data_IF_517021139140
#
_entry.id   IF_517021139140
#
_cell.length_a   1.000
_cell.length_b   1.000
_cell.length_c   1.000
_cell.angle_alpha   90.00
_cell.angle_beta   90.00
_cell.angle_gamma   90.00
#
_symmetry.space_group_name_H-M   'P 1'
#
loop_
_entity.id
_entity.type
_entity.pdbx_description
1 polymer ?
#
# COMPACT_ATOMS: atom_id res chain seq x y z
N UNK A 1 -13.76 4.27 -9.83
CA UNK A 1 -12.16 4.99 -10.33
C UNK A 1 -11.66 3.42 -10.44
N UNK A 2 -11.23 3.26 -11.75
CA UNK A 2 -10.23 2.10 -11.87
C UNK A 2 -8.84 1.82 -11.44
N UNK A 3 -8.98 0.73 -10.51
CA UNK A 3 -8.26 0.47 -9.47
C UNK A 3 -7.17 -0.99 -10.20
N UNK A 4 -5.72 -0.48 -9.81
CA UNK A 4 -5.12 -1.61 -10.31
C UNK A 4 -4.93 -2.08 -8.88
N UNK A 5 -4.75 -3.28 -8.67
CA UNK A 5 -4.19 -4.13 -7.12
C UNK A 5 -2.82 -4.73 -7.21
N UNK A 6 -1.56 -3.95 -7.67
CA UNK A 6 -0.46 -5.08 -7.23
C UNK A 6 -0.63 -3.73 -6.07
N UNK A 7 -0.38 -4.80 -4.59
CA UNK A 7 -0.02 -4.91 -3.61
C UNK A 7 1.06 -4.59 -2.87
N UNK A 8 1.66 -3.63 -2.14
CA UNK A 8 2.55 -3.78 -1.37
C UNK A 8 2.99 -4.45 -0.67
N UNK A 9 2.14 -5.34 0.09
CA UNK A 9 2.21 -6.65 0.78
C UNK A 9 1.60 -7.95 0.20
N UNK A 10 1.77 -8.92 0.22
CA UNK A 10 1.72 -10.47 0.01
C UNK A 10 1.51 -11.01 1.39
N UNK A 11 0.57 -11.91 1.15
CA UNK A 11 0.65 -13.25 2.06
C UNK A 11 2.28 -13.57 2.36
N UNK A 12 2.74 -14.83 3.28
CA UNK A 12 4.16 -15.36 3.48
C UNK A 12 3.27 -16.76 2.45
N UNK A 13 4.01 -16.73 1.42
CA UNK A 13 3.82 -17.91 0.54
C UNK A 13 4.82 -19.12 0.76
N UNK A 14 5.75 -18.51 0.74
CA UNK A 14 7.20 -19.96 0.77
C UNK A 14 7.20 -20.30 2.01
N UNK A 15 8.39 -21.59 2.04
CA UNK A 15 7.98 -22.40 3.18
C UNK A 15 9.99 -22.62 3.58
N UNK A 16 10.24 -21.91 3.47
CA UNK A 16 11.70 -21.49 3.50
C UNK A 16 11.91 -21.08 5.45
N UNK A 17 12.91 -21.92 6.11
CA UNK A 17 13.09 -21.79 7.40
C UNK A 17 13.18 -20.66 8.12
N UNK A 18 13.61 -19.26 7.29
CA UNK A 18 12.91 -17.79 7.30
C UNK A 18 11.35 -17.41 7.64
N UNK A 19 10.75 -18.00 6.65
CA UNK A 19 9.51 -17.49 6.12
C UNK A 19 8.13 -18.35 7.31
N UNK A 20 9.16 -19.88 7.89
CA UNK A 20 8.33 -20.96 9.47
C UNK A 20 8.45 -19.29 10.31
N UNK A 21 10.41 -19.27 10.53
CA UNK A 21 10.15 -18.50 11.66
C UNK A 21 9.58 -16.98 11.82
N UNK A 22 9.24 -16.41 10.43
CA UNK A 22 8.67 -15.34 10.92
C UNK A 22 6.87 -15.61 10.48
N UNK A 23 6.58 -16.58 10.59
CA UNK A 23 5.22 -17.10 10.35
C UNK A 23 4.67 -17.34 11.69
N UNK A 24 5.98 -18.51 12.48
CA UNK A 24 6.30 -18.63 14.34
C UNK A 24 5.83 -17.23 15.05
N UNK A 25 6.42 -15.83 14.50
CA UNK A 25 7.06 -14.56 15.58
C UNK A 25 5.07 -14.41 15.47
N UNK A 26 4.85 -14.02 14.20
CA UNK A 26 3.36 -13.87 13.75
C UNK A 26 2.05 -14.83 14.85
N UNK A 27 2.18 -16.06 14.96
CA UNK A 27 1.45 -16.67 15.21
C UNK A 27 1.72 -16.29 17.19
N UNK A 28 2.82 -16.01 17.17
CA UNK A 28 3.23 -15.71 18.82
C UNK A 28 2.62 -14.50 19.57
N UNK A 29 2.31 -13.38 18.08
CA UNK A 29 1.84 -12.41 18.55
C UNK A 29 0.12 -11.94 18.21
N UNK A 30 -0.60 -12.97 18.31
CA UNK A 30 -1.95 -13.41 17.64
C UNK A 30 -2.42 -13.23 15.99
N UNK A 31 -1.24 -13.22 15.49
CA UNK A 31 -1.50 -12.79 14.17
C UNK A 31 -1.57 -14.09 13.31
N UNK A 32 -2.75 -15.04 12.79
CA UNK A 32 -2.55 -15.90 11.74
C UNK A 32 -2.15 -15.57 10.81
N UNK A 33 -2.68 -14.33 9.85
CA UNK A 33 -2.03 -14.27 8.68
C UNK A 33 -1.21 -13.11 8.30
N UNK A 34 -0.13 -13.39 8.68
CA UNK A 34 1.22 -12.74 8.90
C UNK A 34 1.59 -12.67 7.13
N UNK A 35 2.02 -11.29 7.04
CA UNK A 35 1.96 -10.65 5.92
C UNK A 35 3.65 -10.12 5.78
N UNK A 36 3.97 -10.61 4.11
CA UNK A 36 5.41 -9.95 3.88
C UNK A 36 5.40 -8.86 2.78
N UNK A 37 7.00 -7.84 1.99
CA UNK A 37 6.81 -7.30 1.54
C UNK A 37 6.79 -7.70 -0.19
N UNK A 38 6.09 -7.27 -0.81
CA UNK A 38 5.68 -7.81 -1.77
C UNK A 38 6.88 -7.50 -2.73
N UNK A 39 7.95 -8.76 -3.68
CA UNK A 39 9.17 -8.39 -4.16
C UNK A 39 8.58 -7.78 -5.40
N UNK A 40 7.38 -8.09 -6.19
CA UNK A 40 7.07 -8.46 -7.72
C UNK A 40 6.17 -6.68 -8.01
N UNK A 41 6.03 -6.00 -6.37
CA UNK A 41 5.26 -4.79 -7.02
C UNK A 41 5.73 -3.99 -8.07
N UNK A 42 7.23 -3.29 -8.14
CA UNK A 42 7.81 -2.83 -9.11
C UNK A 42 7.41 -2.79 -10.47
N UNK A 43 7.91 -4.75 -10.48
CA UNK A 43 7.42 -5.05 -11.89
C UNK A 43 6.21 -4.87 -12.21
N UNK A 44 5.04 -5.11 -11.23
CA UNK A 44 3.63 -5.56 -12.02
C UNK A 44 3.03 -3.78 -12.17
N UNK A 45 3.81 -2.69 -11.85
CA UNK A 45 2.92 -1.62 -11.94
C UNK A 45 4.22 -0.76 -13.23
N UNK A 46 5.46 -1.56 -13.29
CA UNK A 46 5.91 -1.09 -14.25
C UNK A 46 5.23 -1.60 -15.88
N UNK A 47 4.71 -3.12 -15.48
CA UNK A 47 3.82 -3.83 -16.74
C UNK A 47 2.84 -3.25 -17.32
N UNK A 48 2.20 -2.23 -16.30
CA UNK A 48 1.21 -1.58 -16.68
C UNK A 48 0.49 -0.09 -16.44
N UNK A 49 1.69 0.72 -16.18
CA UNK A 49 1.96 2.57 -16.13
C UNK A 49 3.46 2.60 -16.50
N UNK A 50 3.18 3.24 -17.11
CA UNK A 50 4.44 4.54 -18.01
C UNK A 50 4.84 5.33 -16.61
N UNK A 51 6.25 5.81 -16.82
CA UNK A 51 6.56 6.21 -15.94
C UNK A 51 6.51 7.98 -15.91
N UNK A 52 5.71 8.45 -16.58
CA UNK A 52 4.89 9.82 -16.90
C UNK A 52 3.26 10.21 -16.56
N UNK A 53 2.85 8.34 -16.11
CA UNK A 53 1.45 8.75 -16.15
C UNK A 53 0.85 8.55 -14.93
N UNK A 54 -0.16 9.87 -14.60
CA UNK A 54 -0.39 10.06 -13.62
C UNK A 54 -1.19 8.89 -12.81
N UNK A 55 -0.52 8.99 -11.09
CA UNK A 55 -0.75 7.77 -10.28
C UNK A 55 -1.20 8.14 -9.03
N UNK A 56 -2.36 7.60 -8.71
CA UNK A 56 -3.02 8.17 -7.41
C UNK A 56 -3.23 6.62 -6.49
N UNK A 57 -2.03 6.65 -5.39
CA UNK A 57 -2.31 5.49 -4.59
C UNK A 57 -2.98 5.99 -3.80
N UNK A 58 -3.78 4.72 -2.48
CA UNK A 58 -4.29 4.83 -2.32
C UNK A 58 -4.33 3.02 -1.08
N UNK A 59 -4.94 3.18 0.01
CA UNK A 59 -5.34 2.24 1.20
C UNK A 59 -6.19 3.08 1.77
N UNK A 60 -6.85 1.72 2.54
CA UNK A 60 -7.95 1.75 3.45
C UNK A 60 -7.89 3.00 4.41
N UNK A 61 -7.21 3.35 5.10
CA UNK A 61 -7.37 4.83 5.97
C UNK A 61 -6.72 5.70 5.57
N UNK A 62 -5.78 5.54 4.56
CA UNK A 62 -4.31 6.67 4.18
C UNK A 62 -3.80 6.93 5.22
N UNK A 63 -2.79 7.43 5.26
CA UNK A 63 -1.53 8.43 5.85
C UNK A 63 -1.66 9.26 5.80
N UNK A 64 -0.79 10.68 6.73
CA UNK A 64 -0.50 11.58 6.54
C UNK A 64 1.13 12.23 6.38
N UNK A 65 1.69 13.05 5.82
CA UNK A 65 2.88 13.78 5.63
C UNK A 65 3.07 15.23 6.55
N UNK A 66 1.59 15.24 7.05
CA UNK A 66 1.20 16.26 7.65
C UNK A 66 1.44 16.46 9.38
N UNK A 67 2.11 17.15 9.96
CA UNK A 67 2.47 16.90 11.45
C UNK A 67 1.25 17.54 12.21
N UNK A 68 0.63 16.77 13.50
CA UNK A 68 -0.32 17.27 14.24
C UNK A 68 -0.20 17.51 15.70
N UNK A 69 -0.92 17.75 16.44
CA UNK A 69 -0.51 17.75 17.56
C UNK A 69 -0.53 16.24 18.46
N UNK A 70 -1.21 15.74 17.94
CA UNK A 70 -1.14 13.94 18.00
C UNK A 70 -0.44 13.32 16.87
N UNK A 71 0.11 13.87 16.00
CA UNK A 71 0.95 13.32 15.04
C UNK A 71 2.12 14.07 14.70
N UNK A 72 3.09 14.00 15.68
CA UNK A 72 4.47 15.18 14.99
C UNK A 72 5.14 14.84 14.14
N UNK A 73 5.10 13.45 13.64
CA UNK A 73 5.94 13.02 12.58
C UNK A 73 4.74 12.89 11.31
N UNK A 74 3.47 12.81 11.56
CA UNK A 74 2.60 12.11 10.69
C UNK A 74 2.62 10.70 11.07
N UNK A 75 1.79 10.37 10.32
CA UNK A 75 1.14 8.74 10.18
C UNK A 75 1.61 7.79 8.95
N UNK A 76 2.29 7.22 8.44
CA UNK A 76 3.13 6.22 7.83
C UNK A 76 2.00 5.33 7.06
N UNK A 77 1.54 5.46 5.83
CA UNK A 77 0.29 3.91 5.41
C UNK A 77 1.01 3.45 4.31
N UNK A 78 0.61 2.31 4.05
CA UNK A 78 0.76 1.17 2.81
C UNK A 78 0.54 2.36 1.56
N UNK A 79 -0.45 3.27 1.17
CA UNK A 79 -0.18 3.89 -0.06
C UNK A 79 1.02 5.47 0.37
N UNK A 80 1.09 5.91 1.52
CA UNK A 80 2.48 6.25 1.50
C UNK A 80 4.14 5.37 1.30
N UNK A 81 3.85 4.58 1.82
CA UNK A 81 5.22 4.15 1.26
C UNK A 81 5.33 3.23 0.05
N UNK A 82 4.03 3.06 -0.58
CA UNK A 82 4.12 2.91 -2.04
C UNK A 82 4.23 4.00 -2.73
N UNK A 83 3.82 5.35 -2.72
CA UNK A 83 4.00 6.53 -3.48
C UNK A 83 5.69 7.02 -3.55
N UNK A 84 6.54 6.85 -2.22
CA UNK A 84 7.31 6.83 -2.12
C UNK A 84 8.40 5.81 -3.20
N UNK A 85 7.83 4.15 -2.93
CA UNK A 85 9.00 3.76 -3.98
C UNK A 85 8.76 4.09 -5.29
N UNK A 86 7.05 4.32 -5.73
CA UNK A 86 7.42 4.98 -7.31
C UNK A 86 8.12 6.04 -7.46
N UNK A 87 7.96 6.96 -6.54
CA UNK A 87 8.89 7.78 -6.41
C UNK A 87 10.92 7.94 -6.62
N UNK A 88 11.12 6.99 -5.94
CA UNK A 88 12.28 6.24 -5.74
C UNK A 88 12.58 5.64 -7.71
N UNK A 89 11.66 5.21 -8.09
CA UNK A 89 11.69 4.09 -9.05
C UNK A 89 11.46 5.11 -10.66
N UNK A 90 11.30 6.29 -10.28
CA UNK A 90 11.27 7.84 -11.25
C UNK A 90 10.02 7.83 -11.77
N UNK A 91 9.21 7.59 -11.19
CA UNK A 91 7.49 7.99 -11.77
C UNK A 91 7.35 9.52 -11.36
N UNK A 92 6.94 10.72 -11.55
CA UNK A 92 6.94 11.57 -11.17
C UNK A 92 5.80 12.36 -10.87
N UNK A 93 4.04 11.89 -11.44
CA UNK A 93 3.24 12.27 -11.11
C UNK A 93 2.34 11.21 -10.14
N UNK A 94 3.12 11.40 -8.76
CA UNK A 94 2.68 9.95 -8.39
C UNK A 94 1.57 11.19 -7.12
N UNK A 95 0.28 10.95 -6.74
CA UNK A 95 -0.76 11.86 -5.87
C UNK A 95 -1.18 10.27 -5.00
N UNK A 96 -1.05 11.26 -3.42
CA UNK A 96 -1.35 10.06 -2.16
C UNK A 96 -3.04 10.52 -2.05
N UNK A 97 -4.00 9.35 -1.75
CA UNK A 97 -5.05 9.81 -1.75
C UNK A 97 -5.17 10.03 -0.07
N UNK A 98 -5.73 11.08 0.54
CA UNK A 98 -5.78 11.65 2.22
C UNK A 98 -6.88 10.76 2.35
N UNK A 99 -7.10 10.52 3.55
CA UNK A 99 -8.18 9.44 4.44
C UNK A 99 -7.80 8.34 3.69
N UNK A 100 -7.66 8.00 2.59
CA UNK A 100 -8.07 6.68 2.32
C UNK A 100 -9.34 6.63 1.61
N UNK A 101 -9.22 5.17 0.76
CA UNK A 101 -10.92 4.82 0.31
C UNK A 101 -11.67 5.09 1.21
N UNK A 102 -11.70 4.67 3.08
CA UNK A 102 -12.50 5.11 3.99
C UNK A 102 -13.19 6.43 3.66
N UNK A 103 -12.22 7.53 3.71
CA UNK A 103 -12.95 8.92 3.59
C UNK A 103 -13.93 9.17 2.22
N UNK A 104 -13.31 8.59 1.28
CA UNK A 104 -13.95 8.35 -0.39
C UNK A 104 -14.98 7.83 0.01
N UNK A 105 -14.97 7.05 0.91
CA UNK A 105 -16.90 5.97 0.56
C UNK A 105 -17.76 7.02 1.68
N UNK A 106 -17.14 7.72 2.81
CA UNK A 106 -17.89 8.44 3.41
C UNK A 106 -18.68 10.10 2.89
N UNK A 107 -17.42 10.43 1.89
CA UNK A 107 -18.54 11.01 1.01
C UNK A 107 -18.91 11.06 0.10
N UNK A 108 -19.52 9.93 0.13
CA UNK A 108 -20.26 9.46 -0.86
C UNK A 108 -19.85 9.03 -2.66
N UNK A 109 -18.47 9.10 -2.24
CA UNK A 109 -17.69 9.42 -4.15
C UNK A 109 -17.91 8.37 -4.79
N UNK A 110 -18.32 8.06 -6.00
CA UNK A 110 -18.02 7.44 -6.89
C UNK A 110 -17.54 5.77 -6.68
N UNK A 111 -17.86 4.57 -6.59
CA UNK A 111 -16.88 3.93 -6.90
C UNK A 111 -17.82 2.42 -7.56
N UNK A 112 -16.95 1.80 -8.08
CA UNK A 112 -17.52 0.05 -8.76
C UNK A 112 -16.70 -0.52 -7.93
N UNK A 113 -17.60 -1.85 -7.81
CA UNK A 113 -17.23 -3.35 -7.51
C UNK A 113 -16.78 -3.99 -8.49
N UNK A 114 -15.51 -4.36 -8.54
CA UNK A 114 -14.91 -5.09 -9.84
C UNK A 114 -14.46 -6.15 -8.85
N UNK A 115 -14.65 -7.62 -9.63
CA UNK A 115 -13.48 -8.52 -9.24
C UNK A 115 -12.67 -8.33 -9.19
#
# INVERSE_FOLDING_TARGET
MYALRPTLKRLIKEWTPWDIARRAAFLFFGIISGTEENPEFLQMVESKLEKDAKIIVACSSGGTMRPSQSLPQGQQSRSLIAAYLLVLNGYKNVFHLDGGIYTWFQEGLPSVTGE
#
